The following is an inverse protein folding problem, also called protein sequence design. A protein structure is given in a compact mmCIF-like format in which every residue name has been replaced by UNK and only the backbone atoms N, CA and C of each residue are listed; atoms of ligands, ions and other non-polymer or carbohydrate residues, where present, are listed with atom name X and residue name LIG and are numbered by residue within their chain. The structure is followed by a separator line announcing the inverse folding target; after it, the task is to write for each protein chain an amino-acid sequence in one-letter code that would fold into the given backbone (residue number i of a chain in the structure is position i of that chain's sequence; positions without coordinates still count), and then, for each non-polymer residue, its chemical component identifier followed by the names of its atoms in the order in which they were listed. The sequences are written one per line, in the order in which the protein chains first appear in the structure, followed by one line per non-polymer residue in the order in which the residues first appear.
data_IF_728338232726
#
_entry.id   IF_728338232726
#
_cell.length_a   1.000
_cell.length_b   1.000
_cell.length_c   1.000
_cell.angle_alpha   90.00
_cell.angle_beta   90.00
_cell.angle_gamma   90.00
#
_symmetry.space_group_name_H-M   'P 1'
#
loop_
_entity.id
_entity.type
_entity.pdbx_description
1 polymer ?
#
# COMPACT_ATOMS: atom_id res chain seq x y z
N UNK A 1 -5.13 3.04 -22.97
CA UNK A 1 -4.41 2.30 -22.20
C UNK A 1 -3.03 2.85 -23.01
N UNK A 2 -1.71 2.30 -22.19
CA UNK A 2 -0.65 2.51 -22.70
C UNK A 2 0.53 1.44 -22.35
N UNK A 3 0.86 0.87 -23.05
CA UNK A 3 2.70 -0.12 -23.05
C UNK A 3 3.63 0.72 -23.86
N UNK A 4 4.51 0.84 -22.70
CA UNK A 4 5.72 1.19 -23.24
C UNK A 4 7.12 0.19 -23.52
N UNK A 5 7.63 -0.05 -24.35
CA UNK A 5 8.57 -1.13 -24.26
C UNK A 5 9.91 -0.67 -25.20
N UNK A 6 10.90 -1.33 -25.00
CA UNK A 6 12.36 -1.67 -25.79
C UNK A 6 12.93 -2.37 -26.75
N UNK A 7 12.84 -3.00 -27.64
CA UNK A 7 13.24 -3.96 -27.82
C UNK A 7 13.48 -4.50 -29.63
N UNK A 8 14.82 -4.77 -29.97
CA UNK A 8 15.56 -4.52 -31.65
C UNK A 8 14.59 -5.35 -32.46
N UNK A 9 14.14 -6.40 -32.29
CA UNK A 9 13.26 -7.26 -32.91
C UNK A 9 11.99 -7.91 -32.31
N UNK A 10 10.32 -7.18 -32.53
CA UNK A 10 9.52 -7.70 -31.85
C UNK A 10 8.53 -8.17 -33.16
N UNK A 11 7.99 -9.43 -33.13
CA UNK A 11 6.51 -9.68 -33.36
C UNK A 11 6.05 -9.17 -32.74
N UNK A 12 4.25 -8.57 -32.89
CA UNK A 12 2.88 -8.64 -32.57
C UNK A 12 2.28 -9.08 -33.50
N UNK A 13 1.08 -9.74 -33.35
CA UNK A 13 -0.13 -9.97 -34.27
C UNK A 13 -1.18 -9.51 -33.56
N UNK A 14 -2.01 -8.92 -34.22
CA UNK A 14 -3.00 -8.28 -33.99
C UNK A 14 -3.79 -8.27 -34.84
N UNK A 15 -5.15 -8.75 -35.58
CA UNK A 15 -5.42 -9.38 -36.73
C UNK A 15 -5.14 -9.05 -38.21
N UNK A 16 -4.04 -8.50 -38.17
CA UNK A 16 -3.04 -8.53 -39.17
C UNK A 16 -1.64 -8.50 -38.61
N UNK A 17 -0.35 -8.91 -39.48
CA UNK A 17 1.08 -9.02 -39.06
C UNK A 17 1.83 -7.46 -38.89
N UNK A 18 2.23 -7.29 -38.58
CA UNK A 18 3.35 -6.40 -38.33
C UNK A 18 4.90 -6.59 -37.86
N UNK A 19 5.69 -6.13 -38.79
CA UNK A 19 7.17 -6.14 -38.33
C UNK A 19 7.90 -4.48 -37.75
N UNK A 20 7.98 -4.64 -36.86
CA UNK A 20 8.43 -3.11 -36.45
C UNK A 20 9.60 -3.13 -36.06
N UNK A 21 10.62 -2.58 -36.98
CA UNK A 21 12.23 -2.50 -36.35
C UNK A 21 12.35 -0.56 -36.38
N UNK A 22 11.85 -0.71 -34.59
CA UNK A 22 11.90 1.14 -34.06
C UNK A 22 12.03 0.51 -32.90
N UNK A 23 12.34 1.38 -31.81
CA UNK A 23 12.94 1.42 -30.10
C UNK A 23 11.67 1.46 -29.29
N UNK A 24 10.47 1.74 -29.75
CA UNK A 24 8.95 1.87 -28.71
C UNK A 24 7.94 2.02 -30.09
N UNK A 25 6.91 1.10 -29.26
CA UNK A 25 5.79 1.04 -29.48
C UNK A 25 4.40 1.29 -28.79
N UNK A 26 3.07 1.65 -29.28
CA UNK A 26 1.94 2.03 -28.13
C UNK A 26 1.10 1.27 -28.72
N UNK A 27 0.07 0.68 -28.12
CA UNK A 27 -0.72 0.31 -28.24
C UNK A 27 -2.12 0.39 -27.26
N UNK A 28 -3.68 0.28 -27.42
CA UNK A 28 -5.20 0.32 -26.73
C UNK A 28 -5.56 -0.85 -27.45
N UNK A 29 -5.96 -2.17 -26.87
CA UNK A 29 -6.70 -2.82 -26.89
C UNK A 29 -7.41 -3.71 -25.52
N UNK A 30 -8.33 -4.43 -25.84
CA UNK A 30 -9.19 -5.01 -24.67
C UNK A 30 -8.09 -6.35 -24.34
N UNK A 31 -7.05 -6.85 -25.05
CA UNK A 31 -6.72 -7.80 -24.71
C UNK A 31 -5.36 -7.84 -25.97
N UNK A 32 -4.35 -7.74 -25.26
CA UNK A 32 -2.77 -7.67 -25.96
C UNK A 32 -1.93 -8.89 -25.92
N UNK A 33 -2.03 -9.94 -26.96
CA UNK A 33 -0.85 -10.78 -26.94
C UNK A 33 0.78 -10.35 -27.32
N UNK A 34 1.90 -10.55 -26.65
CA UNK A 34 3.16 -10.27 -26.66
C UNK A 34 3.82 -11.99 -27.01
N UNK A 35 4.95 -12.32 -28.52
CA UNK A 35 5.27 -13.05 -28.52
C UNK A 35 6.80 -12.54 -29.05
N UNK A 36 7.94 -13.28 -28.51
CA UNK A 36 9.27 -12.92 -28.38
C UNK A 36 10.23 -14.50 -29.04
N UNK A 37 10.92 -14.06 -29.47
CA UNK A 37 12.54 -15.09 -29.58
C UNK A 37 13.20 -15.25 -29.06
N UNK A 38 13.81 -14.03 -28.04
CA UNK A 38 14.39 -13.87 -27.17
C UNK A 38 14.29 -13.07 -25.98
N UNK A 39 14.59 -13.23 -24.96
CA UNK A 39 14.32 -12.22 -23.72
C UNK A 39 13.48 -11.24 -23.34
N UNK A 40 12.31 -11.15 -23.16
CA UNK A 40 11.12 -9.81 -22.76
C UNK A 40 11.37 -9.36 -21.43
N UNK A 41 11.55 -7.80 -21.50
CA UNK A 41 11.24 -7.36 -19.95
C UNK A 41 10.20 -6.44 -20.59
N UNK A 42 9.36 -6.91 -19.63
CA UNK A 42 7.89 -5.65 -19.68
C UNK A 42 7.73 -4.99 -17.86
N UNK A 43 7.10 -3.66 -18.19
CA UNK A 43 6.74 -2.67 -17.35
C UNK A 43 5.09 -2.41 -17.50
N UNK A 44 4.74 -2.68 -16.42
CA UNK A 44 3.16 -2.82 -16.91
C UNK A 44 2.52 -2.16 -15.50
N UNK A 45 1.54 -1.18 -15.12
CA UNK A 45 0.64 -1.10 -14.04
C UNK A 45 -0.41 -1.62 -14.01
N UNK A 46 -0.39 -3.02 -15.10
CA UNK A 46 -1.63 -3.69 -14.37
C UNK A 46 -0.86 -5.22 -14.60
N UNK A 47 -1.32 -6.36 -13.78
CA UNK A 47 -0.99 -7.96 -14.37
C UNK A 47 -0.93 -8.18 -15.60
N UNK A 48 0.51 -8.48 -15.69
CA UNK A 48 0.80 -9.19 -17.08
C UNK A 48 0.72 -10.83 -17.27
N UNK A 49 0.15 -11.77 -17.78
CA UNK A 49 0.59 -13.05 -18.48
C UNK A 49 1.86 -13.09 -19.23
N UNK A 50 2.83 -13.78 -19.03
CA UNK A 50 3.81 -13.75 -20.00
C UNK A 50 4.30 -15.21 -20.36
N UNK A 51 3.95 -15.47 -21.78
CA UNK A 51 4.68 -17.02 -22.34
C UNK A 51 5.57 -17.58 -22.67
N UNK A 52 6.61 -17.55 -21.81
CA UNK A 52 8.13 -17.99 -22.38
C UNK A 52 8.43 -18.84 -23.95
N UNK A 53 9.03 -19.18 -24.31
CA UNK A 53 8.98 -20.39 -25.46
C UNK A 53 9.43 -21.43 -25.00
N UNK A 54 9.52 -22.30 -23.97
CA UNK A 54 9.56 -22.85 -23.30
C UNK A 54 8.83 -23.87 -22.13
N UNK A 55 7.52 -23.09 -22.36
CA UNK A 55 6.49 -24.02 -21.44
C UNK A 55 6.51 -23.40 -19.91
N UNK A 56 7.81 -22.70 -19.65
CA UNK A 56 8.28 -22.24 -18.20
C UNK A 56 7.65 -20.98 -17.80
N UNK A 57 5.99 -20.87 -17.28
CA UNK A 57 5.90 -19.58 -17.03
C UNK A 57 6.11 -19.55 -15.71
N UNK A 58 6.45 -18.08 -15.08
CA UNK A 58 6.60 -17.31 -14.11
C UNK A 58 5.31 -16.51 -14.19
N UNK A 59 4.90 -16.71 -13.18
CA UNK A 59 3.39 -15.68 -13.08
C UNK A 59 4.05 -15.15 -11.50
N UNK A 60 4.25 -13.58 -11.89
CA UNK A 60 4.19 -12.63 -11.07
C UNK A 60 2.61 -12.30 -10.87
N UNK A 61 2.00 -12.15 -10.25
CA UNK A 61 0.94 -11.61 -9.92
C UNK A 61 1.40 -10.64 -8.93
N UNK A 62 1.78 -9.12 -9.12
CA UNK A 62 1.67 -8.33 -8.41
C UNK A 62 0.23 -8.10 -8.14
N UNK A 63 -0.39 -8.68 -7.36
CA UNK A 63 -0.80 -8.30 -6.23
C UNK A 63 -0.53 -6.84 -5.12
N UNK A 64 -0.67 -5.87 -6.14
CA UNK A 64 -0.33 -4.42 -4.57
C UNK A 64 -1.74 -4.20 -4.11
N UNK A 65 -2.51 -5.19 -3.60
CA UNK A 65 -2.99 -5.24 -2.37
C UNK A 65 -2.82 -3.80 -1.85
N UNK A 66 -3.96 -2.87 -2.27
CA UNK A 66 -3.63 -1.19 -2.16
C UNK A 66 -3.59 -1.40 -0.73
N UNK A 67 -2.98 -0.33 -0.12
CA UNK A 67 -2.50 -0.37 1.52
C UNK A 67 -3.85 0.11 1.79
N UNK A 68 -4.67 -0.99 2.64
CA UNK A 68 -6.31 -1.15 3.25
C UNK A 68 -5.99 -0.59 5.04
N UNK A 69 -6.60 0.54 6.09
CA UNK A 69 -7.01 -0.14 7.33
C UNK A 69 -8.23 -0.62 7.54
N UNK A 70 -8.43 -1.65 8.17
CA UNK A 70 -10.22 -2.46 8.30
C UNK A 70 -9.90 -2.23 9.73
N UNK A 71 -9.65 -2.09 10.94
CA UNK A 71 -9.72 -1.59 11.78
C UNK A 71 -9.20 -1.00 12.70
N UNK A 72 -9.76 0.57 13.71
CA UNK A 72 -8.80 1.01 14.95
C UNK A 72 -9.57 0.83 16.32
N UNK A 73 -8.88 0.65 16.70
CA UNK A 73 -8.97 0.29 18.58
C UNK A 73 -8.09 0.47 19.46
N UNK A 74 -8.51 0.99 20.63
CA UNK A 74 -7.71 0.87 21.84
C UNK A 74 -7.51 -0.21 22.91
N UNK A 75 -6.23 -0.57 23.35
CA UNK A 75 -6.15 -1.38 24.07
C UNK A 75 -5.03 -1.08 25.49
N UNK A 76 -5.07 -1.82 26.54
CA UNK A 76 -4.08 -1.40 27.53
C UNK A 76 -2.51 -2.35 26.95
N UNK A 77 -1.46 -1.85 27.62
CA UNK A 77 -0.66 -2.51 27.57
C UNK A 77 0.09 -4.22 27.81
N UNK A 78 -1.31 -4.51 27.86
CA UNK A 78 -1.49 -6.20 27.56
C UNK A 78 -1.99 -6.77 26.99
N UNK A 79 -2.29 -6.12 26.00
CA UNK A 79 -3.28 -5.80 24.38
C UNK A 79 -4.74 -6.56 25.13
N UNK A 80 -5.28 -6.10 25.94
CA UNK A 80 -6.64 -6.17 26.17
C UNK A 80 -7.25 -4.76 25.62
N UNK A 81 -8.48 -5.43 25.13
CA UNK A 81 -9.17 -4.08 24.19
C UNK A 81 -9.44 -3.50 25.32
N UNK A 82 -9.95 -2.29 24.65
CA UNK A 82 -10.41 -1.18 26.15
C UNK A 82 -11.75 -1.04 25.18
N UNK A 83 -13.55 -1.15 26.13
CA UNK A 83 -14.74 -0.32 25.89
C UNK A 83 -14.45 0.98 25.54
N UNK A 84 -12.97 1.73 25.51
CA UNK A 84 -13.50 2.96 26.01
C UNK A 84 -12.09 3.32 25.35
N UNK A 85 -11.40 4.50 25.23
CA UNK A 85 -9.99 5.21 25.19
C UNK A 85 -8.91 4.99 26.07
N UNK A 86 -9.35 4.64 27.42
CA UNK A 86 -8.82 4.92 28.57
C UNK A 86 -8.63 5.69 29.50
N UNK A 87 -7.89 5.99 30.85
CA UNK A 87 -8.06 7.25 31.39
C UNK A 87 -6.50 8.24 31.53
N UNK A 88 -7.27 9.52 31.56
CA UNK A 88 -5.85 10.15 32.24
C UNK A 88 -5.03 9.82 32.80
N UNK A 89 -3.88 9.94 32.14
CA UNK A 89 -2.35 9.25 32.55
C UNK A 89 -2.19 8.26 32.79
N UNK A 90 -2.85 7.26 31.95
CA UNK A 90 -2.46 5.93 31.73
C UNK A 90 -2.16 5.98 30.25
N UNK A 91 -0.95 4.56 29.68
CA UNK A 91 -0.44 4.67 28.37
C UNK A 91 -1.22 3.56 27.70
N UNK A 92 -1.92 3.53 26.73
CA UNK A 92 -2.16 3.05 25.78
C UNK A 92 -1.82 2.76 24.50
N UNK A 93 -1.91 1.39 23.83
CA UNK A 93 -1.72 1.34 22.19
C UNK A 93 -3.00 1.70 21.94
N UNK A 94 -2.94 2.91 20.62
CA UNK A 94 -3.92 2.22 19.51
C UNK A 94 -3.72 1.79 18.42
N UNK A 95 -3.73 0.49 17.93
CA UNK A 95 -4.07 -0.54 17.39
C UNK A 95 -4.27 -0.36 16.12
N UNK A 96 -3.61 -0.71 15.01
CA UNK A 96 -4.53 -0.44 13.55
C UNK A 96 -4.07 -1.85 13.14
N UNK A 97 -5.08 -1.83 12.34
CA UNK A 97 -4.98 -3.59 11.20
C UNK A 97 -5.68 -3.12 10.24
N UNK A 98 -5.08 -3.87 9.38
CA UNK A 98 -4.78 -3.73 8.12
C UNK A 98 -4.35 -4.50 7.18
N UNK A 99 -3.39 -4.36 6.15
CA UNK A 99 -3.21 -5.15 4.97
C UNK A 99 -2.27 -3.90 4.38
N UNK A 100 -0.64 -4.57 4.13
CA UNK A 100 0.09 -3.61 3.54
C UNK A 100 0.51 -2.43 3.90
N UNK A 101 0.46 -2.19 4.84
CA UNK A 101 0.71 -0.81 5.60
C UNK A 101 1.96 -0.36 5.73
N UNK A 102 3.30 -1.38 5.17
CA UNK A 102 4.72 -1.01 6.17
C UNK A 102 4.64 0.06 4.97
N UNK A 103 5.70 0.80 5.69
CA UNK A 103 6.24 1.69 4.90
C UNK A 103 5.42 3.07 4.25
N UNK A 104 4.05 3.24 5.16
CA UNK A 104 2.69 4.23 4.25
C UNK A 104 3.05 5.18 5.56
N UNK A 105 2.74 6.44 4.68
CA UNK A 105 2.27 7.50 5.31
C UNK A 105 0.60 7.94 5.88
N UNK A 106 0.67 8.04 7.27
CA UNK A 106 -1.13 8.91 7.24
C UNK A 106 -0.95 9.09 8.65
N UNK A 107 -2.04 10.29 8.25
CA UNK A 107 -2.46 11.23 9.56
C UNK A 107 -3.88 10.40 10.00
N UNK A 108 -2.94 10.29 11.05
CA UNK A 108 -4.42 9.56 12.16
C UNK A 108 -5.31 10.71 12.98
N UNK A 109 -6.33 10.81 12.84
CA UNK A 109 -7.34 11.76 13.35
C UNK A 109 -7.92 11.09 14.98
N UNK A 110 -7.54 11.36 15.86
CA UNK A 110 -7.42 10.84 17.39
C UNK A 110 -8.59 11.84 17.84
N UNK A 111 -9.52 12.74 17.20
CA UNK A 111 -10.24 13.75 17.87
C UNK A 111 -11.22 13.19 19.20
N UNK A 112 -10.90 13.79 20.09
CA UNK A 112 -12.11 13.54 21.57
C UNK A 112 -12.21 15.18 21.99
N UNK A 113 -13.66 14.91 23.04
CA UNK A 113 -14.00 16.16 23.41
C UNK A 113 -13.31 16.45 24.64
N UNK A 114 -13.17 15.05 25.75
CA UNK A 114 -12.69 14.94 26.73
C UNK A 114 -11.10 14.41 27.44
N UNK A 115 -10.38 14.39 25.88
CA UNK A 115 -9.24 13.41 26.27
C UNK A 115 -8.31 14.19 25.05
N UNK A 116 -7.14 14.58 25.37
CA UNK A 116 -5.76 14.37 24.25
C UNK A 116 -4.87 13.32 24.36
N UNK A 117 -3.76 13.24 23.51
CA UNK A 117 -2.91 12.45 23.54
C UNK A 117 -1.52 12.92 23.75
N UNK A 118 -0.58 12.23 23.92
CA UNK A 118 0.95 12.00 23.70
C UNK A 118 1.67 11.38 22.84
N UNK A 119 2.08 11.80 22.21
CA UNK A 119 3.08 10.41 21.30
C UNK A 119 4.44 10.77 21.69
N UNK A 120 5.09 10.06 21.77
CA UNK A 120 6.76 10.23 22.24
C UNK A 120 7.04 11.39 23.07
N UNK A 121 6.30 11.70 24.04
CA UNK A 121 6.72 12.86 24.90
C UNK A 121 5.64 13.78 24.30
N UNK A 122 5.42 14.34 23.07
CA UNK A 122 4.72 15.34 22.78
C UNK A 122 3.13 15.25 22.55
N UNK A 123 2.63 16.27 22.92
CA UNK A 123 1.23 17.05 22.51
C UNK A 123 0.74 16.49 21.02
N UNK A 124 -0.21 15.66 20.90
CA UNK A 124 -0.95 15.79 19.71
C UNK A 124 -1.58 17.16 19.34
N UNK A 125 -1.37 17.88 18.66
CA UNK A 125 -1.91 19.54 18.70
C UNK A 125 -3.56 18.87 17.54
N UNK A 126 -4.80 19.21 17.94
CA UNK A 126 -5.82 18.92 17.09
C UNK A 126 -6.09 17.59 17.14
N UNK A 127 -5.66 16.83 18.21
CA UNK A 127 -5.53 15.42 18.51
C UNK A 127 -5.24 14.76 17.36
N UNK A 128 -4.33 15.08 16.17
CA UNK A 128 -3.92 14.89 15.08
C UNK A 128 -2.57 14.01 14.97
N UNK A 129 -2.15 12.84 14.89
CA UNK A 129 -1.15 12.26 14.91
C UNK A 129 -0.54 12.51 13.07
N UNK A 130 0.06 13.30 12.58
CA UNK A 130 0.38 13.50 11.57
C UNK A 130 1.56 13.35 10.65
N UNK A 131 1.80 12.54 9.71
CA UNK A 131 3.02 11.67 8.97
C UNK A 131 3.80 10.59 9.74
N UNK A 132 2.37 10.09 10.64
CA UNK A 132 2.66 8.54 10.87
C UNK A 132 3.10 7.45 9.53
N UNK A 133 4.60 6.94 10.06
CA UNK A 133 4.85 5.85 9.00
C UNK A 133 4.73 4.78 9.60
N UNK A 134 3.68 3.98 9.14
CA UNK A 134 3.76 2.27 9.65
C UNK A 134 4.80 1.39 9.64
N UNK A 135 5.02 0.87 10.59
CA UNK A 135 6.42 -0.39 10.53
C UNK A 135 5.74 -1.58 9.96
N UNK A 136 4.13 -2.37 10.49
CA UNK A 136 4.17 -3.11 9.82
C UNK A 136 2.97 -3.29 8.88
N UNK A 137 2.52 -4.66 8.39
CA UNK A 137 1.97 -4.63 7.20
C UNK A 137 0.25 -4.73 7.85
N UNK A 138 0.24 -5.53 8.78
CA UNK A 138 -0.86 -6.04 9.13
C UNK A 138 -1.60 -5.27 10.50
N UNK A 139 -0.78 -5.39 11.61
CA UNK A 139 -0.86 -5.09 12.80
C UNK A 139 -0.12 -4.06 13.29
N UNK A 140 -0.69 -2.53 12.91
CA UNK A 140 0.91 -1.50 14.11
C UNK A 140 0.29 -1.48 15.33
N UNK A 141 1.11 -1.06 16.66
CA UNK A 141 0.70 -0.57 18.24
C UNK A 141 1.57 0.42 18.18
N UNK A 142 0.61 1.89 18.21
CA UNK A 142 1.23 2.74 18.10
C UNK A 142 0.46 3.20 19.74
N UNK A 143 1.76 3.46 20.80
CA UNK A 143 1.95 3.76 21.88
C UNK A 143 1.76 4.81 22.09
N UNK A 144 0.53 5.53 23.34
CA UNK A 144 0.17 6.56 23.19
C UNK A 144 -0.30 7.24 24.98
N UNK A 145 0.21 8.11 25.20
CA UNK A 145 0.05 8.51 26.53
C UNK A 145 -1.72 9.49 26.64
N UNK A 146 -2.37 8.69 27.42
CA UNK A 146 -3.86 10.08 27.34
C UNK A 146 -3.36 11.06 28.45
N UNK A 147 -3.74 12.27 28.90
CA UNK A 147 -3.77 13.57 29.00
C UNK A 147 -4.86 14.01 28.90
N UNK A 148 -5.18 15.58 30.21
CA UNK A 148 -6.37 16.53 29.96
C UNK A 148 -6.02 16.96 28.87
N UNK A 149 -7.50 17.26 28.19
CA UNK A 149 -8.00 17.91 27.36
C UNK A 149 -7.22 19.37 27.48
N UNK A 150 -6.15 19.66 26.20
CA UNK A 150 -5.74 21.16 26.54
C UNK A 150 -6.94 21.73 25.05
N UNK A 151 -6.67 22.90 25.54
CA UNK A 151 -7.63 24.18 25.08
C UNK A 151 -6.53 23.64 23.42
N UNK A 152 -7.03 23.46 22.04
CA UNK A 152 -6.58 23.11 20.70
C UNK A 152 -6.30 24.23 20.10
#
# INVERSE_FOLDING_TARGET
MGIFKKANNIYITVRDTYTISSGTSYEEAEEITIRATDEINLISAQKVIMQGLNGGVQYGTVDKEEPKIIMSYFTDLNDKILGNRGKIGEEVYLVIEGRNLAGKEADLDLTDNEIDFEYNGEHLKNDILKGYIFQNNEIEHIKLKIIEQKNN
#
